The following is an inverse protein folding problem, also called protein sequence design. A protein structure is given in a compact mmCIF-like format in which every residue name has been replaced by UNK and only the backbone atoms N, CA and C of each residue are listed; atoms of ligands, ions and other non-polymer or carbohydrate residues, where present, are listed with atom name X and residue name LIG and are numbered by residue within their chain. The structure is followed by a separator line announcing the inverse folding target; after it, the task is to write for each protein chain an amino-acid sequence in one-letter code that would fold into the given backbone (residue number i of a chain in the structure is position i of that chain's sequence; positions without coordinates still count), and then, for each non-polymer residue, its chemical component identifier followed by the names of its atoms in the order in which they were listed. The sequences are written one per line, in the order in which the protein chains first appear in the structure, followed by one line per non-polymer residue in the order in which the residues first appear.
data_IF_074889046463
#
_entry.id   IF_074889046463
#
_cell.length_a   1.000
_cell.length_b   1.000
_cell.length_c   1.000
_cell.angle_alpha   90.00
_cell.angle_beta   90.00
_cell.angle_gamma   90.00
#
_symmetry.space_group_name_H-M   'P 1'
#
loop_
_entity.id
_entity.type
_entity.pdbx_description
1 polymer ?
#
# COMPACT_ATOMS: atom_id res chain seq x y z
N UNK A 1 -1.43 25.76 21.48
CA UNK A 1 -2.73 26.19 20.57
C UNK A 1 -3.71 24.95 20.68
N UNK A 2 -4.95 25.15 21.44
CA UNK A 2 -5.91 24.60 21.39
C UNK A 2 -6.61 24.08 20.32
N UNK A 3 -6.21 23.39 19.57
CA UNK A 3 -7.26 22.88 17.99
C UNK A 3 -8.78 23.27 18.21
N UNK A 4 -9.24 23.76 18.03
CA UNK A 4 -11.31 23.37 18.18
C UNK A 4 -12.01 22.61 17.20
N UNK A 5 -12.63 22.13 17.55
CA UNK A 5 -12.98 21.02 17.02
C UNK A 5 -13.72 21.72 15.80
N UNK A 6 -13.59 20.89 14.92
CA UNK A 6 -14.61 21.14 13.20
C UNK A 6 -16.02 21.42 13.72
N UNK A 7 -16.57 22.86 12.69
CA UNK A 7 -17.83 22.57 13.05
C UNK A 7 -19.12 21.75 12.91
N UNK A 8 -18.61 20.68 11.93
CA UNK A 8 -19.67 19.45 11.55
C UNK A 8 -19.75 18.55 12.07
N UNK A 9 -18.03 18.54 13.71
CA UNK A 9 -18.02 17.54 14.32
C UNK A 9 -18.36 17.65 16.22
N UNK A 10 -19.13 16.86 16.20
CA UNK A 10 -20.14 17.26 17.89
C UNK A 10 -19.07 17.42 18.98
N UNK A 11 -18.48 18.23 19.64
CA UNK A 11 -17.56 18.30 20.84
C UNK A 11 -16.90 17.24 21.12
N UNK A 12 -18.38 16.62 22.10
CA UNK A 12 -18.12 15.30 22.76
C UNK A 12 -17.19 14.19 21.85
N UNK A 13 -17.28 14.08 20.57
CA UNK A 13 -16.73 13.54 19.91
C UNK A 13 -15.42 13.65 19.40
N UNK A 14 -14.76 14.93 19.57
CA UNK A 14 -13.44 15.44 19.12
C UNK A 14 -12.69 14.89 19.97
N UNK A 15 -11.39 14.72 19.33
CA UNK A 15 -10.35 13.93 20.28
C UNK A 15 -8.82 14.80 19.93
N UNK A 16 -8.42 15.26 20.46
CA UNK A 16 -7.07 16.52 20.41
C UNK A 16 -5.93 15.61 20.33
N UNK A 17 -6.25 14.59 20.07
CA UNK A 17 -4.71 13.86 19.37
C UNK A 17 -4.43 13.13 18.44
N UNK A 18 -3.46 12.79 18.16
CA UNK A 18 -2.51 12.23 16.94
C UNK A 18 -2.37 10.49 16.87
N UNK A 19 -2.86 10.01 16.39
CA UNK A 19 -3.27 8.59 16.30
C UNK A 19 -1.92 7.96 16.09
N UNK A 20 -0.48 8.47 15.81
CA UNK A 20 0.38 7.57 15.91
C UNK A 20 0.81 7.98 16.99
N UNK A 21 1.12 9.38 17.36
CA UNK A 21 1.54 9.82 18.78
C UNK A 21 0.88 8.99 19.63
N UNK A 22 -0.53 8.41 19.97
CA UNK A 22 -1.15 7.94 20.57
C UNK A 22 -0.70 6.68 20.97
N UNK A 23 -0.69 6.16 19.72
CA UNK A 23 -0.36 4.51 19.73
C UNK A 23 0.92 4.03 20.15
N UNK A 24 1.88 5.25 19.87
CA UNK A 24 3.62 5.26 20.31
C UNK A 24 3.52 4.87 21.76
N UNK A 25 2.87 5.61 22.37
CA UNK A 25 3.08 5.55 24.03
C UNK A 25 2.67 3.87 24.28
N UNK A 26 2.37 2.86 23.55
CA UNK A 26 2.27 1.31 24.03
C UNK A 26 3.66 0.69 23.25
N UNK A 27 4.23 -0.07 24.33
CA UNK A 27 4.77 -0.79 23.70
C UNK A 27 4.67 -1.95 22.67
N UNK A 28 2.80 -2.15 22.24
CA UNK A 28 2.19 -2.98 22.06
C UNK A 28 1.83 -2.35 21.09
N UNK A 29 1.69 -2.48 19.83
CA UNK A 29 0.76 -1.45 18.88
C UNK A 29 -0.49 -1.69 18.70
N UNK A 30 -0.63 -2.98 18.97
CA UNK A 30 -2.49 -3.40 18.86
C UNK A 30 -3.23 -3.24 20.50
N UNK A 31 -2.55 -3.20 21.58
CA UNK A 31 -2.75 -2.99 22.56
C UNK A 31 -3.45 -1.01 22.55
N UNK A 32 -2.32 -0.46 21.94
CA UNK A 32 -2.52 1.05 21.46
C UNK A 32 -3.55 1.48 20.88
N UNK A 33 -4.04 0.58 19.67
CA UNK A 33 -5.17 0.55 18.80
C UNK A 33 -6.04 0.33 20.09
N UNK A 34 -6.42 -1.10 20.19
CA UNK A 34 -7.40 -1.21 21.48
C UNK A 34 -7.98 -0.02 22.28
N UNK A 35 -6.50 0.49 22.67
CA UNK A 35 -7.10 1.79 23.91
C UNK A 35 -7.67 2.69 23.60
N UNK A 36 -7.80 3.18 21.96
CA UNK A 36 -8.81 4.02 21.50
C UNK A 36 -10.01 3.50 21.41
N UNK A 37 -10.81 2.50 21.98
CA UNK A 37 -11.80 1.82 22.07
C UNK A 37 -12.84 2.32 23.58
N UNK A 38 -12.13 2.85 24.24
CA UNK A 38 -11.86 3.42 25.68
C UNK A 38 -12.39 4.88 25.58
N UNK A 39 -12.15 5.62 24.04
CA UNK A 39 -12.76 6.77 23.58
C UNK A 39 -14.12 6.99 23.48
N UNK A 40 -15.08 6.14 23.33
CA UNK A 40 -15.92 5.65 22.14
C UNK A 40 -16.16 5.04 20.89
N UNK A 41 -17.38 4.81 20.41
CA UNK A 41 -17.10 3.68 19.10
C UNK A 41 -16.80 4.69 17.90
N UNK A 42 -16.60 5.83 17.93
CA UNK A 42 -15.93 6.88 17.24
C UNK A 42 -16.21 7.93 17.83
N UNK A 43 -15.00 8.33 17.36
CA UNK A 43 -13.82 9.49 17.34
C UNK A 43 -13.33 10.27 16.16
N UNK A 44 -13.04 11.71 16.70
CA UNK A 44 -12.93 12.34 15.79
C UNK A 44 -11.45 13.16 15.96
N UNK A 45 -10.97 12.68 15.30
CA UNK A 45 -9.32 12.72 15.70
C UNK A 45 -8.44 14.13 15.02
N UNK A 46 -7.85 14.73 15.50
CA UNK A 46 -7.10 16.13 14.71
C UNK A 46 -6.14 15.71 14.09
N UNK A 47 -5.32 14.01 14.24
CA UNK A 47 -4.85 13.38 13.11
C UNK A 47 -4.49 12.26 12.80
N UNK A 48 -5.27 11.91 12.19
CA UNK A 48 -5.24 10.19 11.53
C UNK A 48 -4.55 9.61 10.80
N UNK A 49 -3.56 10.57 10.36
CA UNK A 49 -2.23 10.04 9.28
C UNK A 49 -1.84 11.65 8.87
N UNK A 50 -0.76 11.85 8.28
CA UNK A 50 0.41 12.54 7.55
C UNK A 50 -0.42 14.08 7.70
N UNK A 51 -0.87 14.77 9.20
CA UNK A 51 -1.29 15.67 9.34
C UNK A 51 -2.99 15.84 8.82
N UNK A 52 -3.89 15.28 8.50
CA UNK A 52 -5.04 15.01 8.56
C UNK A 52 -5.57 14.45 9.37
N UNK A 53 -6.84 15.16 9.53
CA UNK A 53 -8.03 14.89 10.56
C UNK A 53 -8.63 14.58 9.98
N UNK A 54 -9.82 13.58 10.84
CA UNK A 54 -10.80 12.28 10.39
C UNK A 54 -11.26 11.53 11.43
N UNK A 55 -12.57 10.45 10.96
CA UNK A 55 -13.25 9.72 11.67
C UNK A 55 -11.97 8.79 12.00
N UNK A 56 -12.53 8.18 13.38
CA UNK A 56 -11.80 7.07 13.61
C UNK A 56 -12.63 6.46 14.57
N UNK A 57 -13.27 4.90 13.48
CA UNK A 57 -14.27 4.10 14.13
C UNK A 57 -13.75 2.84 15.21
N UNK A 58 -13.55 3.02 16.22
CA UNK A 58 -13.14 1.95 16.95
C UNK A 58 -13.77 0.43 17.54
N UNK A 59 -14.99 0.06 16.54
CA UNK A 59 -15.88 -0.93 16.69
C UNK A 59 -16.00 -1.64 15.88
N UNK A 60 -15.93 -3.05 15.82
CA UNK A 60 -15.93 -4.33 14.70
C UNK A 60 -17.28 -3.33 13.52
N UNK A 61 -18.36 -3.68 14.21
CA UNK A 61 -19.57 -3.10 13.45
C UNK A 61 -19.49 -2.43 12.90
N UNK A 62 -18.83 -0.94 13.20
CA UNK A 62 -18.90 0.29 12.28
C UNK A 62 -17.93 0.02 11.53
N UNK A 63 -16.61 -0.27 11.50
CA UNK A 63 -15.81 -0.83 10.94
C UNK A 63 -16.14 -1.09 9.46
N UNK A 64 -16.99 -2.48 9.81
CA UNK A 64 -17.38 -3.01 9.32
C UNK A 64 -18.48 -3.44 7.73
N UNK A 65 -19.29 -1.91 8.77
CA UNK A 65 -20.34 -0.88 7.73
C UNK A 65 -19.49 -0.16 7.14
N UNK A 66 -18.61 0.60 7.30
CA UNK A 66 -17.93 1.12 6.51
C UNK A 66 -17.32 0.35 5.66
N UNK A 67 -16.43 -0.29 5.57
CA UNK A 67 -15.63 -1.47 4.64
C UNK A 67 -16.72 -1.97 3.79
N UNK A 68 -17.93 -2.30 4.07
CA UNK A 68 -18.94 -3.09 3.26
C UNK A 68 -20.11 -2.33 1.85
N UNK A 69 -19.64 -0.72 2.82
CA UNK A 69 -20.43 0.28 1.56
C UNK A 69 -20.00 1.12 1.16
N UNK A 70 -19.36 0.86 -0.03
CA UNK A 70 -18.67 1.69 -1.27
C UNK A 70 -19.46 2.99 -1.88
N UNK A 71 -20.90 3.08 -1.49
CA UNK A 71 -21.72 3.52 -1.92
C UNK A 71 -21.86 5.14 -1.02
N UNK A 72 -21.18 4.82 -0.22
CA UNK A 72 -21.25 6.11 1.04
C UNK A 72 -19.97 6.37 1.93
N UNK A 73 -18.85 5.55 1.51
CA UNK A 73 -17.81 5.30 1.96
C UNK A 73 -16.61 5.26 0.12
N UNK A 74 -16.90 5.68 -0.15
CA UNK A 74 -15.47 5.79 -1.52
C UNK A 74 -14.84 6.02 -1.58
N UNK A 75 -13.61 4.72 -1.73
CA UNK A 75 -12.26 4.92 -2.30
C UNK A 75 -11.14 5.71 -2.90
N UNK A 76 -12.49 6.72 -3.64
CA UNK A 76 -11.59 7.40 -4.62
C UNK A 76 -11.09 8.69 -3.87
N UNK A 77 -9.57 8.73 -4.24
CA UNK A 77 -8.35 9.50 -4.13
C UNK A 77 -8.34 9.32 -2.40
N UNK A 78 -8.30 8.10 -1.84
CA UNK A 78 -8.33 7.97 -0.55
C UNK A 78 -6.50 7.71 -0.33
N UNK A 79 -6.11 7.48 -1.36
CA UNK A 79 -4.28 6.77 -0.88
C UNK A 79 -3.89 8.33 -0.67
N UNK A 80 -3.96 9.41 -1.89
CA UNK A 80 -3.40 10.34 -1.82
C UNK A 80 -2.22 10.90 -2.33
N UNK A 81 -1.37 9.95 -3.33
CA UNK A 81 -0.30 9.91 -3.49
C UNK A 81 0.18 9.97 -4.53
N UNK A 82 -1.01 10.12 -6.19
CA UNK A 82 -1.16 10.96 -7.27
C UNK A 82 -0.10 12.08 -7.26
N UNK A 83 -0.74 13.16 -6.11
CA UNK A 83 -0.37 14.67 -6.08
C UNK A 83 1.00 14.63 -5.70
N UNK A 84 1.66 13.65 -4.66
CA UNK A 84 3.05 13.46 -4.06
C UNK A 84 3.95 12.89 -5.54
N UNK A 85 3.56 12.10 -6.97
CA UNK A 85 4.13 12.12 -8.25
C UNK A 85 3.90 13.36 -8.95
N UNK A 86 3.15 14.09 -8.93
CA UNK A 86 2.66 15.27 -9.93
C UNK A 86 1.83 15.01 -10.78
N UNK A 87 1.03 13.86 -10.89
CA UNK A 87 0.47 12.78 -11.60
C UNK A 87 -1.23 13.12 -11.44
N UNK A 88 -1.81 13.15 -12.45
CA UNK A 88 -3.51 13.32 -12.20
C UNK A 88 -4.45 12.00 -12.53
N UNK A 89 -3.42 11.29 -13.09
CA UNK A 89 -4.33 9.64 -13.09
C UNK A 89 -4.20 9.19 -11.45
N UNK A 90 -5.48 8.16 -10.86
CA UNK A 90 -5.72 7.10 -9.56
C UNK A 90 -4.86 5.68 -9.91
N UNK A 91 -4.61 5.65 -8.37
CA UNK A 91 -3.71 4.20 -8.16
C UNK A 91 -5.19 3.31 -7.88
N UNK A 92 -5.62 2.57 -9.28
CA UNK A 92 -6.34 1.29 -9.68
C UNK A 92 -5.65 0.17 -9.40
N UNK A 93 -6.31 -0.68 -8.88
CA UNK A 93 -8.02 -0.37 -8.33
C UNK A 93 -8.64 0.04 -7.05
N UNK A 94 -7.49 0.39 -6.73
CA UNK A 94 -7.68 0.64 -5.26
C UNK A 94 -8.10 1.95 -4.70
N UNK A 95 -8.31 3.32 -5.42
CA UNK A 95 -8.87 3.62 -5.56
C UNK A 95 -10.29 4.63 -6.95
N UNK A 96 -10.68 3.56 -6.75
CA UNK A 96 -11.83 3.05 -7.73
C UNK A 96 -12.72 2.54 -6.90
N UNK A 97 -14.46 2.97 -6.70
CA UNK A 97 -15.46 2.24 -6.83
C UNK A 97 -16.37 1.27 -7.30
N UNK A 98 -16.78 -0.11 -7.34
CA UNK A 98 -17.72 -0.26 -8.11
C UNK A 98 -18.81 1.17 -9.04
N UNK A 99 -18.77 0.49 -9.65
CA UNK A 99 -18.90 -0.74 -10.66
C UNK A 99 -17.57 -1.18 -11.36
N UNK A 100 -16.28 0.39 -11.46
CA UNK A 100 -15.19 0.35 -12.34
C UNK A 100 -14.21 -0.42 -11.82
N UNK A 101 -14.49 -0.65 -10.38
CA UNK A 101 -13.40 -1.13 -9.90
C UNK A 101 -12.87 -2.75 -10.47
N UNK A 102 -14.14 -3.42 -10.56
CA UNK A 102 -14.40 -5.13 -11.05
C UNK A 102 -13.65 -5.02 -12.14
N UNK A 103 -13.14 -3.66 -13.36
CA UNK A 103 -12.65 -4.01 -14.79
C UNK A 103 -11.05 -4.44 -14.17
N UNK A 104 -10.79 -3.35 -13.25
CA UNK A 104 -9.39 -3.21 -13.27
C UNK A 104 -9.23 -4.69 -12.19
N UNK A 105 -9.84 -5.12 -11.28
CA UNK A 105 -9.73 -6.28 -10.71
C UNK A 105 -9.51 -7.71 -11.81
N UNK A 106 -10.41 -7.46 -12.53
CA UNK A 106 -10.13 -8.79 -13.20
C UNK A 106 -9.51 -8.50 -14.46
N UNK A 107 -8.32 -7.70 -14.84
CA UNK A 107 -7.24 -7.73 -15.45
C UNK A 107 -6.24 -8.44 -14.38
N UNK A 108 -6.33 -7.92 -12.98
CA UNK A 108 -5.21 -8.71 -12.37
C UNK A 108 -5.80 -10.67 -11.67
N UNK A 109 -6.85 -10.44 -11.40
CA UNK A 109 -7.29 -11.53 -10.86
C UNK A 109 -7.16 -13.17 -11.72
N UNK A 110 -6.57 -12.91 -12.68
CA UNK A 110 -5.75 -14.24 -13.41
C UNK A 110 -4.63 -14.79 -13.18
N UNK A 111 -3.58 -13.76 -12.42
CA UNK A 111 -2.42 -13.94 -11.48
C UNK A 111 -2.51 -14.27 -9.73
N UNK A 112 -3.77 -13.81 -9.48
CA UNK A 112 -4.11 -13.80 -7.89
C UNK A 112 -4.77 -14.87 -7.52
N UNK A 113 -5.43 -15.73 -9.07
CA UNK A 113 -6.45 -16.98 -8.53
C UNK A 113 -5.52 -17.73 -7.44
N UNK A 114 -6.25 -18.94 -6.74
CA UNK A 114 -5.84 -20.28 -6.07
C UNK A 114 -4.60 -20.62 -7.16
N UNK A 115 -5.12 -21.65 -8.26
CA UNK A 115 -4.22 -22.13 -9.31
C UNK A 115 -3.30 -21.29 -9.63
N UNK A 116 -2.89 -20.17 -9.64
CA UNK A 116 -1.64 -19.55 -10.06
C UNK A 116 -0.95 -19.24 -8.46
N UNK A 117 -1.29 -19.36 -7.77
CA UNK A 117 -0.69 -18.47 -6.23
C UNK A 117 -0.32 -20.22 -5.77
N UNK A 118 -0.78 -21.59 -5.78
CA UNK A 118 -0.04 -22.39 -5.50
C UNK A 118 1.12 -22.94 -6.31
N UNK A 119 0.91 -22.17 -7.91
CA UNK A 119 2.68 -22.11 -8.97
C UNK A 119 3.18 -21.55 -8.01
N UNK A 120 3.46 -20.68 -7.33
CA UNK A 120 4.23 -19.68 -6.43
C UNK A 120 4.82 -20.36 -5.65
N UNK A 121 4.29 -21.28 -4.71
CA UNK A 121 4.76 -22.65 -3.66
C UNK A 121 6.34 -22.91 -3.51
N UNK A 122 6.83 -23.30 -5.35
CA UNK A 122 7.96 -23.42 -5.10
C UNK A 122 9.27 -22.42 -4.83
N UNK A 123 8.70 -21.30 -5.32
CA UNK A 123 9.38 -20.07 -5.78
C UNK A 123 9.41 -19.40 -4.30
N UNK A 124 8.49 -19.33 -3.30
CA UNK A 124 8.46 -18.68 -1.79
C UNK A 124 9.09 -19.67 -1.16
N UNK A 125 9.00 -20.84 -1.03
CA UNK A 125 9.81 -21.90 -0.74
C UNK A 125 11.34 -21.91 -0.63
N UNK A 126 11.59 -21.37 -2.57
CA UNK A 126 12.95 -21.56 -1.96
C UNK A 126 13.78 -19.81 -1.60
N UNK A 127 12.99 -18.93 -1.58
CA UNK A 127 13.21 -17.64 -1.04
C UNK A 127 13.34 -18.08 0.21
N UNK A 128 12.47 -18.81 0.63
CA UNK A 128 12.51 -18.77 2.64
C UNK A 128 13.39 -20.20 3.02
N UNK A 129 13.61 -20.60 2.35
CA UNK A 129 15.30 -21.66 2.73
C UNK A 129 16.43 -20.56 2.02
N UNK A 130 16.69 -19.96 1.02
CA UNK A 130 17.65 -18.85 0.68
C UNK A 130 17.82 -18.69 1.98
N UNK A 131 17.30 -17.52 2.31
CA UNK A 131 17.04 -16.64 3.50
C UNK A 131 17.24 -17.55 4.74
N UNK A 132 16.61 -18.31 4.75
CA UNK A 132 17.08 -19.17 6.34
C UNK A 132 18.55 -19.94 6.17
N UNK A 133 18.99 -20.11 5.30
CA UNK A 133 20.40 -20.77 5.04
C UNK A 133 21.30 -19.50 5.46
N UNK A 134 21.55 -18.12 5.50
CA UNK A 134 22.12 -17.13 6.03
C UNK A 134 22.30 -17.19 7.42
N UNK A 135 21.55 -18.06 8.42
CA UNK A 135 21.19 -18.14 9.92
C UNK A 135 22.29 -19.17 10.23
N UNK A 136 23.40 -19.99 9.20
CA UNK A 136 23.72 -20.72 9.76
C UNK A 136 24.78 -20.74 10.48
N UNK A 137 25.33 -21.30 11.83
CA UNK A 137 25.98 -21.06 12.78
C UNK A 137 25.73 -19.84 13.41
N UNK A 138 24.62 -19.28 13.48
CA UNK A 138 24.34 -17.71 13.80
C UNK A 138 23.85 -18.07 15.20
N UNK A 139 23.63 -17.47 16.74
CA UNK A 139 23.14 -17.73 17.83
C UNK A 139 21.88 -16.65 18.43
N UNK A 140 21.88 -15.74 17.11
CA UNK A 140 21.34 -14.79 17.52
C UNK A 140 21.33 -13.95 16.11
N UNK A 141 19.96 -13.44 15.46
CA UNK A 141 19.93 -12.72 14.13
C UNK A 141 18.64 -11.28 14.44
N UNK A 142 19.00 -10.39 13.61
CA UNK A 142 17.71 -9.34 13.28
C UNK A 142 16.56 -10.24 12.57
N UNK A 143 15.98 -10.76 13.05
CA UNK A 143 14.40 -11.32 12.06
C UNK A 143 14.32 -10.13 10.93
N UNK A 144 13.90 -8.63 11.26
CA UNK A 144 13.04 -8.14 10.63
C UNK A 144 14.19 -7.48 9.51
N UNK A 145 15.37 -7.05 9.66
CA UNK A 145 16.73 -6.45 8.52
C UNK A 145 17.26 -7.55 7.78
N UNK A 146 17.02 -9.15 8.50
CA UNK A 146 17.81 -10.61 7.89
C UNK A 146 16.83 -11.63 7.48
N UNK A 147 15.47 -11.60 7.56
CA UNK A 147 14.42 -12.25 6.62
C UNK A 147 13.04 -11.37 6.66
N UNK A 148 12.41 -10.93 8.06
CA UNK A 148 11.14 -10.08 7.65
C UNK A 148 11.02 -9.34 6.36
N UNK A 149 12.14 -8.25 6.10
CA UNK A 149 11.52 -7.45 5.25
C UNK A 149 12.36 -7.51 3.62
N UNK A 150 13.58 -8.97 4.08
CA UNK A 150 13.82 -9.49 2.59
C UNK A 150 12.56 -10.38 1.95
N UNK A 151 12.13 -11.16 2.76
CA UNK A 151 11.31 -12.14 2.14
C UNK A 151 10.49 -12.25 1.26
N UNK A 152 9.20 -11.23 1.62
CA UNK A 152 7.93 -10.60 0.72
C UNK A 152 9.19 -9.97 -0.64
N UNK A 153 9.89 -9.11 -0.36
CA UNK A 153 10.60 -8.09 -1.27
C UNK A 153 11.31 -8.77 -2.26
N UNK A 154 11.83 -9.91 -2.07
CA UNK A 154 12.61 -10.79 -3.10
C UNK A 154 11.41 -11.49 -3.87
N UNK A 155 10.46 -12.27 -3.02
CA UNK A 155 9.26 -12.45 -4.00
C UNK A 155 8.46 -11.67 -5.29
N UNK A 156 8.23 -10.85 -4.14
CA UNK A 156 7.59 -9.65 -5.25
C UNK A 156 8.77 -8.99 -6.47
N UNK A 157 10.24 -8.88 -6.10
CA UNK A 157 11.20 -8.91 -7.43
C UNK A 157 11.29 -10.22 -7.88
N UNK A 158 11.52 -11.61 -7.70
CA UNK A 158 11.33 -12.24 -8.24
C UNK A 158 9.95 -12.55 -9.37
N UNK A 159 9.04 -12.40 -8.86
CA UNK A 159 7.33 -12.53 -9.50
C UNK A 159 7.37 -11.33 -10.79
N UNK A 160 7.84 -10.03 -10.14
CA UNK A 160 8.44 -9.14 -11.85
C UNK A 160 9.45 -9.55 -12.19
N UNK A 161 10.50 -10.03 -12.22
CA UNK A 161 11.46 -10.71 -12.69
C UNK A 161 12.09 -9.53 -13.03
N UNK A 162 12.17 -8.85 -11.93
CA UNK A 162 13.65 -7.54 -11.32
C UNK A 162 14.58 -7.94 -10.52
N UNK A 163 15.41 -7.47 -10.62
CA UNK A 163 16.89 -8.30 -10.21
C UNK A 163 17.20 -7.33 -8.81
N UNK A 164 17.29 -8.54 -7.86
CA UNK A 164 17.37 -8.78 -6.30
C UNK A 164 17.88 -7.85 -5.49
N UNK A 165 19.59 -7.17 -6.65
CA UNK A 165 20.32 -6.33 -5.83
C UNK A 165 20.45 -4.72 -6.02
N UNK A 166 18.75 -4.72 -6.54
CA UNK A 166 17.91 -3.39 -6.65
C UNK A 166 17.58 -2.83 -5.60
N UNK A 167 17.10 -3.82 -4.30
CA UNK A 167 16.20 -4.18 -3.31
C UNK A 167 17.09 -2.79 -2.33
N UNK A 168 17.95 -2.69 -1.77
CA UNK A 168 18.70 -1.48 -1.39
C UNK A 168 18.30 -0.26 -1.85
N UNK A 169 17.82 0.10 -3.45
CA UNK A 169 17.66 1.33 -3.80
C UNK A 169 16.09 1.57 -3.68
N UNK A 170 15.26 0.43 -4.14
CA UNK A 170 13.64 0.52 -3.44
C UNK A 170 13.62 0.98 -2.12
N UNK A 171 14.41 0.17 -1.32
CA UNK A 171 14.16 0.26 0.37
C UNK A 171 14.54 2.34 0.49
N UNK A 172 15.42 2.40 -0.16
CA UNK A 172 15.27 4.00 0.08
C UNK A 172 14.76 4.95 -0.59
N UNK A 173 13.99 4.33 -1.50
CA UNK A 173 12.35 5.52 -1.86
C UNK A 173 11.66 5.11 -1.38
N UNK A 174 11.20 3.67 -0.65
CA UNK A 174 9.89 3.27 -0.26
C UNK A 174 10.46 4.33 1.50
N UNK A 175 11.59 4.32 2.12
CA UNK A 175 11.94 4.94 2.96
C UNK A 175 11.70 6.31 3.28
N UNK A 176 12.09 6.78 2.13
CA UNK A 176 11.79 8.23 1.98
C UNK A 176 10.32 9.03 1.45
N UNK A 177 9.83 8.45 1.01
CA UNK A 177 8.34 8.09 0.19
C UNK A 177 7.30 7.78 1.79
N UNK A 178 7.38 6.87 2.47
CA UNK A 178 6.49 6.80 3.65
C UNK A 178 6.74 7.03 5.13
N UNK A 179 8.16 7.17 5.38
CA UNK A 179 8.77 7.60 6.33
C UNK A 179 9.45 9.11 6.77
N UNK A 180 9.99 9.85 5.69
CA UNK A 180 10.55 10.75 5.96
C UNK A 180 9.29 11.70 6.68
N UNK A 181 9.74 13.21 7.17
CA UNK A 181 8.64 13.90 7.74
C UNK A 181 8.22 15.29 6.96
N UNK A 182 9.77 15.26 5.95
CA UNK A 182 9.64 16.36 4.99
C UNK A 182 8.95 15.63 3.81
N UNK A 183 8.00 16.31 3.03
CA UNK A 183 7.06 16.36 2.06
C UNK A 183 7.63 16.60 0.89
N UNK A 184 8.46 17.19 0.59
CA UNK A 184 9.70 17.18 -0.42
C UNK A 184 10.66 15.94 -0.98
N UNK A 185 10.76 15.71 0.66
CA UNK A 185 11.21 13.66 0.08
C UNK A 185 10.82 13.27 0.13
N UNK A 186 9.60 13.19 0.72
CA UNK A 186 8.20 11.87 0.28
C UNK A 186 8.17 11.88 -1.24
N UNK A 187 8.13 12.97 -1.97
CA UNK A 187 7.28 13.33 -2.89
C UNK A 187 8.46 12.78 -4.43
N UNK A 188 10.37 13.46 -3.84
CA UNK A 188 11.52 12.59 -4.92
C UNK A 188 11.59 11.60 -4.68
N UNK A 189 11.13 10.73 -3.33
CA UNK A 189 10.93 8.95 -2.93
C UNK A 189 10.22 8.56 -3.95
N UNK A 190 8.39 9.41 -3.91
CA UNK A 190 7.32 8.64 -4.88
C UNK A 190 7.43 9.11 -6.13
N UNK A 191 8.69 9.82 -6.45
CA UNK A 191 8.98 10.07 -7.85
C UNK A 191 9.82 9.41 -8.68
N UNK A 192 11.14 8.79 -7.89
CA UNK A 192 12.07 7.89 -8.08
C UNK A 192 11.00 6.77 -8.54
N UNK A 193 10.34 5.81 -8.05
CA UNK A 193 9.11 4.67 -7.87
C UNK A 193 9.07 4.75 -9.28
N UNK A 194 8.16 6.16 -9.20
CA UNK A 194 7.20 6.67 -10.80
C UNK A 194 8.22 6.45 -11.81
N UNK A 195 9.82 6.59 -11.93
CA UNK A 195 10.57 6.97 -13.31
C UNK A 195 11.10 5.69 -13.29
N UNK A 196 11.37 4.72 -12.65
CA UNK A 196 11.66 3.72 -12.43
C UNK A 196 10.66 2.74 -13.23
N UNK A 197 9.27 2.57 -12.61
CA UNK A 197 8.28 1.64 -13.23
C UNK A 197 7.74 2.16 -15.10
N UNK A 198 7.92 3.54 -15.02
CA UNK A 198 7.87 3.65 -16.66
C UNK A 198 8.85 3.41 -17.72
N UNK A 199 9.75 3.65 -17.00
CA UNK A 199 11.49 2.83 -17.68
C UNK A 199 10.83 1.17 -17.71
N UNK A 200 10.66 0.36 -16.78
CA UNK A 200 10.14 -0.88 -16.95
C UNK A 200 8.73 -1.35 -17.61
N UNK A 201 8.04 -0.68 -17.52
CA UNK A 201 6.59 -0.95 -18.83
C UNK A 201 7.37 -0.41 -19.68
N UNK A 202 7.94 0.45 -20.13
CA UNK A 202 8.22 0.77 -22.08
C UNK A 202 9.18 -0.33 -22.22
N UNK A 203 10.00 -1.10 -20.96
CA UNK A 203 10.57 -2.28 -21.40
C UNK A 203 9.79 -3.51 -21.52
N UNK A 204 9.04 -3.65 -20.87
CA UNK A 204 7.96 -5.11 -21.16
C UNK A 204 7.34 -4.50 -22.31
N UNK A 205 6.89 -3.27 -22.82
CA UNK A 205 6.32 -3.15 -24.20
C UNK A 205 7.01 -3.62 -25.40
N UNK A 206 8.57 -3.60 -24.95
CA UNK A 206 9.67 -4.18 -26.48
C UNK A 206 9.75 -5.42 -26.39
N UNK A 207 9.63 -6.27 -24.92
CA UNK A 207 10.12 -7.50 -24.31
C UNK A 207 8.78 -7.86 -23.50
N UNK A 208 8.01 -8.24 -24.27
CA UNK A 208 6.58 -8.92 -23.46
C UNK A 208 7.20 -10.01 -22.79
N UNK A 209 6.63 -10.43 -21.50
CA UNK A 209 6.92 -12.13 -20.80
C UNK A 209 5.58 -11.71 -20.32
N UNK A 210 5.50 -13.33 -19.73
CA UNK A 210 4.08 -14.21 -19.10
C UNK A 210 4.08 -13.39 -17.90
N UNK A 211 4.75 -12.63 -17.45
CA UNK A 211 4.17 -12.40 -16.07
C UNK A 211 3.02 -10.45 -15.54
N UNK A 212 2.83 -9.98 -14.82
CA UNK A 212 2.09 -9.45 -13.99
C UNK A 212 1.76 -8.06 -15.03
N UNK A 213 2.97 -7.56 -15.34
CA UNK A 213 2.98 -5.83 -15.75
C UNK A 213 2.78 -6.84 -17.43
N UNK A 214 3.29 -7.18 -18.02
CA UNK A 214 2.66 -7.76 -19.45
C UNK A 214 1.28 -7.90 -19.72
N UNK A 215 0.82 -8.64 -18.37
CA UNK A 215 -0.94 -8.46 -18.34
C UNK A 215 -1.67 -7.15 -17.68
N UNK A 216 -0.50 -6.63 -17.14
CA UNK A 216 -1.24 -5.14 -17.27
C UNK A 216 -1.54 -4.47 -18.12
N UNK A 217 -0.17 -4.60 -18.99
CA UNK A 217 -0.38 -3.56 -20.43
C UNK A 217 -1.64 -4.09 -21.84
N UNK A 218 -1.47 -5.10 -21.55
CA UNK A 218 -2.23 -5.58 -22.98
C UNK A 218 -3.74 -5.84 -21.86
N UNK A 219 -4.04 -5.76 -20.95
CA UNK A 219 -5.56 -5.43 -20.16
C UNK A 219 -5.83 -4.54 -20.74
N UNK A 220 -8.13 -5.33 -20.55
CA UNK A 220 -9.19 -4.31 -21.12
C UNK A 220 -9.58 -4.33 -19.78
N UNK A 221 -10.52 -3.05 -19.74
CA UNK A 221 -11.69 -2.81 -19.32
C UNK A 221 -12.79 -2.01 -20.05
N UNK A 222 -14.05 -2.72 -19.88
CA UNK A 222 -15.42 -2.01 -20.29
C UNK A 222 -14.98 -2.28 -21.65
N UNK A 223 -14.07 -3.80 -22.17
CA UNK A 223 -13.94 -3.77 -23.65
C UNK A 223 -12.92 -2.84 -24.37
N UNK A 224 -12.62 -2.17 -23.76
CA UNK A 224 -11.39 -1.22 -24.35
C UNK A 224 -9.76 -1.37 -23.39
N UNK A 225 -8.85 -1.32 -24.18
CA UNK A 225 -7.56 -1.42 -23.62
C UNK A 225 -7.52 0.32 -22.79
N UNK A 226 -6.46 -0.36 -21.78
CA UNK A 226 -5.91 -0.07 -20.51
C UNK A 226 -5.45 1.56 -21.34
N UNK A 227 -5.07 3.11 -21.14
CA UNK A 227 -4.69 4.11 -21.11
C UNK A 227 -3.41 4.36 -20.31
N UNK A 228 -2.43 4.84 -20.54
CA UNK A 228 -0.78 4.99 -20.01
C UNK A 228 -1.09 5.23 -18.59
N UNK A 229 -1.93 5.82 -18.39
CA UNK A 229 -2.73 6.32 -16.23
C UNK A 229 -3.36 5.27 -15.66
N UNK A 230 -3.76 4.50 -16.40
CA UNK A 230 -4.40 3.39 -16.01
C UNK A 230 -3.36 2.14 -15.60
N UNK A 231 -2.33 1.81 -16.46
CA UNK A 231 -1.25 0.92 -16.87
C UNK A 231 -0.31 1.52 -15.14
N UNK A 232 -0.01 2.70 -15.72
CA UNK A 232 0.81 3.09 -14.49
C UNK A 232 0.08 2.92 -12.79
N UNK A 233 -0.75 3.33 -12.91
CA UNK A 233 -1.84 3.35 -11.57
C UNK A 233 -1.84 1.98 -11.34
N UNK A 234 -2.28 1.22 -11.72
CA UNK A 234 -1.71 -0.75 -11.40
C UNK A 234 -0.75 -1.14 -11.24
N UNK A 235 0.52 -0.65 -11.72
CA UNK A 235 1.64 -0.51 -11.62
C UNK A 235 2.31 -0.23 -10.30
N UNK A 236 2.23 0.60 -10.33
CA UNK A 236 2.30 1.57 -8.85
C UNK A 236 1.65 0.66 -7.31
N UNK A 237 0.93 0.44 -7.40
CA UNK A 237 0.08 -0.84 -6.61
C UNK A 237 0.35 -2.47 -6.12
N UNK A 238 1.63 -2.56 -7.25
CA UNK A 238 1.80 -4.03 -7.39
C UNK A 238 2.88 -4.52 -6.09
#
# INVERSE_FOLDING_TARGET
MSFAAPFHVPAHLYCDLELKAFAAQFEDPFVGIQALQDRGELIYMRDIGRGTPGWVPTRFEILSDIFMDAKRFSNAENIGVGPLMGVDWRLNPLEYDPPEHMGYRQVLQPYFQPSKVTGYEALIRSVARELIARFDGKRQIDFVAEFASLFPSYIFLDLLGLPREELPQFFEWEHAFTRSPDMAVRAAGARSILHYLENYVEQRRSDPRDDLVTGIINGQVKGRPLNHGEIMGMVMVL
#
